data_IF_716199406220
#
_entry.id   IF_716199406220
#
_cell.length_a   1.000
_cell.length_b   1.000
_cell.length_c   1.000
_cell.angle_alpha   90.00
_cell.angle_beta   90.00
_cell.angle_gamma   90.00
#
_symmetry.space_group_name_H-M   'P 1'
#
loop_
_entity.id
_entity.type
_entity.pdbx_description
1 polymer ?
#
# COMPACT_ATOMS: atom_id res chain seq x y z
N UNK A 1 5.18 -30.88 -22.23
CA UNK A 1 4.72 -29.47 -21.70
C UNK A 1 4.23 -28.70 -22.25
N UNK A 2 2.90 -28.42 -22.66
CA UNK A 2 2.08 -27.79 -23.31
C UNK A 2 2.65 -26.11 -23.48
N UNK A 3 2.82 -25.72 -24.73
CA UNK A 3 2.99 -24.35 -24.79
C UNK A 3 1.85 -23.96 -24.76
N UNK A 4 1.84 -22.89 -23.22
CA UNK A 4 1.12 -22.11 -23.31
C UNK A 4 1.26 -20.89 -24.23
N UNK A 5 -0.09 -20.27 -24.97
CA UNK A 5 0.07 -19.10 -25.75
C UNK A 5 0.56 -17.87 -24.74
N UNK A 6 1.58 -17.07 -25.01
CA UNK A 6 1.82 -16.56 -24.13
C UNK A 6 0.93 -15.01 -23.69
N UNK A 7 0.02 -15.17 -24.33
CA UNK A 7 -1.18 -14.25 -23.83
C UNK A 7 -2.17 -14.89 -23.17
N UNK A 8 -2.28 -16.23 -22.90
CA UNK A 8 -3.49 -16.82 -22.00
C UNK A 8 -3.17 -16.46 -20.73
N UNK A 9 -3.94 -16.31 -20.25
CA UNK A 9 -4.31 -16.25 -18.38
C UNK A 9 -4.02 -17.17 -18.00
N UNK A 10 -3.49 -16.73 -16.65
CA UNK A 10 -3.18 -17.83 -15.60
C UNK A 10 -4.82 -18.21 -15.08
N UNK A 11 -4.53 -19.49 -14.25
CA UNK A 11 -5.74 -19.66 -13.54
C UNK A 11 -5.98 -18.34 -12.49
N UNK A 12 -7.16 -17.66 -11.97
CA UNK A 12 -7.25 -16.71 -10.74
C UNK A 12 -6.76 -17.42 -9.76
N UNK A 13 -6.17 -16.99 -8.91
CA UNK A 13 -5.65 -17.26 -7.21
C UNK A 13 -6.76 -17.60 -6.58
N UNK A 14 -6.56 -18.83 -5.75
CA UNK A 14 -7.86 -18.73 -4.89
C UNK A 14 -8.30 -17.76 -3.62
N UNK A 15 -7.14 -17.60 -3.77
CA UNK A 15 -6.75 -16.33 -2.29
C UNK A 15 -5.68 -15.26 -2.81
N UNK A 16 -5.43 -14.02 -2.29
CA UNK A 16 -4.01 -13.43 -2.98
C UNK A 16 -4.23 -12.45 -1.96
N UNK A 17 -3.34 -12.17 -0.85
CA UNK A 17 -3.41 -10.75 0.27
C UNK A 17 -2.79 -10.34 -0.26
N UNK A 18 -2.37 -9.54 -0.62
CA UNK A 18 -1.13 -8.42 -1.24
C UNK A 18 -2.07 -6.77 -0.65
N UNK A 19 -0.74 -6.57 0.22
CA UNK A 19 -1.03 -5.27 1.11
C UNK A 19 -0.12 -4.83 2.10
N UNK A 20 0.44 -3.58 2.14
CA UNK A 20 1.12 -3.23 3.32
C UNK A 20 0.83 -1.62 3.36
N UNK A 21 1.08 -1.64 4.64
CA UNK A 21 0.26 0.06 4.96
C UNK A 21 1.92 1.15 4.76
N UNK A 22 0.93 1.94 4.79
CA UNK A 22 1.58 3.16 4.15
C UNK A 22 2.33 3.56 5.64
N UNK A 23 3.55 3.66 5.60
CA UNK A 23 4.15 4.30 7.00
C UNK A 23 3.92 5.42 6.91
N UNK A 24 4.17 6.36 5.95
CA UNK A 24 3.79 7.63 5.42
C UNK A 24 2.56 8.27 6.72
N UNK A 25 1.69 7.48 6.16
CA UNK A 25 0.26 7.59 6.67
C UNK A 25 -0.06 7.47 8.28
N UNK A 26 0.76 6.09 8.47
CA UNK A 26 0.50 5.34 9.53
C UNK A 26 1.06 6.19 10.29
N UNK A 27 2.38 6.86 10.18
CA UNK A 27 3.32 7.99 11.35
C UNK A 27 2.41 8.95 11.25
N UNK A 28 1.76 9.44 10.25
CA UNK A 28 0.99 10.59 10.60
C UNK A 28 -0.37 10.53 11.55
N UNK A 29 -0.91 9.82 11.14
CA UNK A 29 -1.64 9.12 12.29
C UNK A 29 -1.42 9.37 14.35
N UNK A 30 -0.28 8.29 13.81
CA UNK A 30 0.05 8.14 14.87
C UNK A 30 0.53 9.26 15.65
N UNK A 31 1.65 10.33 15.50
CA UNK A 31 1.96 12.00 15.55
C UNK A 31 0.97 12.52 15.28
N UNK A 32 -0.32 12.38 15.00
CA UNK A 32 -1.23 13.59 14.52
C UNK A 32 -0.87 14.93 13.89
N UNK A 33 0.39 14.75 13.34
CA UNK A 33 0.66 16.18 11.99
C UNK A 33 1.27 15.36 11.26
N UNK A 34 1.91 16.41 10.14
CA UNK A 34 2.32 16.15 8.60
C UNK A 34 3.72 15.84 9.43
N UNK A 35 4.39 14.91 7.95
CA UNK A 35 5.63 14.80 8.29
C UNK A 35 6.34 15.33 6.95
N UNK A 36 7.50 15.99 6.81
CA UNK A 36 8.47 16.22 6.03
C UNK A 36 8.70 15.14 4.93
N UNK A 37 8.60 14.27 4.19
CA UNK A 37 8.85 12.70 3.88
C UNK A 37 10.37 13.37 2.81
N UNK A 38 10.56 14.47 2.46
CA UNK A 38 11.60 14.90 2.08
C UNK A 38 13.00 15.31 2.50
N UNK A 39 12.53 15.11 3.84
CA UNK A 39 13.18 15.38 4.68
C UNK A 39 14.30 14.12 5.41
N UNK A 40 16.08 14.30 5.14
CA UNK A 40 16.81 12.83 5.76
C UNK A 40 16.27 12.53 6.76
N UNK A 41 16.05 13.09 7.65
CA UNK A 41 15.94 12.79 9.26
C UNK A 41 14.18 11.72 9.06
N UNK A 42 13.81 11.55 8.29
CA UNK A 42 12.56 11.08 8.13
C UNK A 42 12.03 9.42 8.54
N UNK A 43 13.40 9.07 7.84
CA UNK A 43 13.88 7.56 8.13
C UNK A 43 14.00 7.07 9.51
N UNK A 44 14.56 7.79 10.49
CA UNK A 44 14.56 8.03 11.48
C UNK A 44 13.57 8.07 12.33
N UNK A 45 12.93 8.92 12.23
CA UNK A 45 11.21 9.23 12.63
C UNK A 45 10.76 7.93 12.33
N UNK A 46 10.46 7.18 10.99
CA UNK A 46 9.47 6.12 10.48
C UNK A 46 10.14 5.07 11.65
N UNK A 47 11.88 4.67 11.40
CA UNK A 47 11.86 3.91 12.29
C UNK A 47 11.53 3.90 13.67
N UNK A 48 11.88 5.27 14.31
CA UNK A 48 12.05 5.00 15.88
C UNK A 48 10.07 4.99 16.43
N UNK A 49 9.22 5.42 15.48
CA UNK A 49 7.92 5.37 15.50
C UNK A 49 7.26 3.64 15.31
N UNK A 50 7.90 3.12 14.49
CA UNK A 50 7.20 1.97 14.04
C UNK A 50 8.41 0.30 14.67
N UNK A 51 9.24 0.83 15.63
CA UNK A 51 10.42 -0.02 16.27
C UNK A 51 11.28 -0.60 15.17
N UNK A 52 11.15 -0.54 14.13
CA UNK A 52 11.78 -1.20 13.16
C UNK A 52 13.19 -0.79 12.47
N UNK A 53 14.03 -1.04 11.64
CA UNK A 53 15.10 -0.77 10.96
C UNK A 53 14.36 0.03 9.67
N UNK A 54 14.74 0.82 9.44
CA UNK A 54 14.17 1.44 7.89
C UNK A 54 14.07 0.15 6.68
N UNK A 55 15.16 -0.21 6.84
CA UNK A 55 15.78 -1.32 5.51
C UNK A 55 15.06 -2.05 5.74
N UNK A 56 14.03 -2.62 6.76
CA UNK A 56 13.42 -4.07 7.06
C UNK A 56 12.00 -4.06 6.86
N UNK A 57 11.50 -2.57 6.76
CA UNK A 57 10.20 -2.04 6.98
C UNK A 57 9.39 -2.55 6.14
N UNK A 58 10.25 -2.94 4.49
CA UNK A 58 9.56 -3.10 3.20
C UNK A 58 9.33 -4.28 2.76
N UNK A 59 10.23 -5.55 3.89
CA UNK A 59 10.12 -6.71 3.24
C UNK A 59 9.38 -7.86 4.30
N UNK A 60 8.23 -8.55 4.24
CA UNK A 60 7.85 -9.26 5.24
C UNK A 60 8.57 -10.50 6.09
N UNK A 61 9.77 -10.78 5.41
CA UNK A 61 10.85 -11.59 6.27
C UNK A 61 11.23 -11.05 7.40
N UNK A 62 10.92 -10.24 7.57
CA UNK A 62 11.04 -9.35 8.59
C UNK A 62 10.12 -9.10 9.64
N UNK A 63 8.76 -9.66 9.49
CA UNK A 63 7.91 -9.71 10.05
C UNK A 63 7.71 -7.90 10.86
N UNK A 64 7.52 -6.87 9.88
CA UNK A 64 7.55 -5.48 9.82
C UNK A 64 6.42 -5.34 10.33
N UNK A 65 5.52 -4.27 10.83
CA UNK A 65 4.16 -3.74 11.37
C UNK A 65 3.53 -3.80 10.08
N UNK A 66 4.27 -2.56 9.33
CA UNK A 66 3.92 -2.43 7.52
C UNK A 66 2.61 -3.54 7.25
N UNK A 67 2.91 -4.50 7.35
CA UNK A 67 2.27 -6.04 7.00
C UNK A 67 1.37 -6.67 8.16
N UNK A 68 0.95 -5.89 9.47
CA UNK A 68 -0.10 -6.40 10.44
C UNK A 68 -1.28 -7.22 9.90
N UNK A 69 -1.38 -8.17 10.58
CA UNK A 69 -2.47 -9.25 10.26
C UNK A 69 -2.29 -10.24 8.87
N UNK A 70 -1.03 -10.47 8.43
CA UNK A 70 -0.63 -11.04 7.45
C UNK A 70 1.25 -11.36 7.29
N UNK A 71 1.20 -12.50 7.21
CA UNK A 71 2.74 -13.46 7.76
C UNK A 71 2.81 -14.03 5.53
N UNK A 72 4.13 -13.86 5.81
CA UNK A 72 4.87 -15.12 5.23
C UNK A 72 4.79 -16.46 5.53
N UNK A 73 4.14 -17.16 4.57
CA UNK A 73 3.98 -18.48 5.05
C UNK A 73 5.35 -19.89 4.49
N UNK A 74 5.58 -20.35 5.20
CA UNK A 74 6.72 -20.91 5.53
C UNK A 74 6.54 -22.13 4.73
N UNK A 75 5.89 -22.51 3.48
CA UNK A 75 5.90 -23.16 2.83
C UNK A 75 6.13 -23.24 1.06
N UNK A 76 5.59 -21.78 1.16
CA UNK A 76 5.75 -21.03 -0.61
C UNK A 76 5.99 -19.90 -0.45
N UNK A 77 6.35 -19.39 0.50
CA UNK A 77 7.02 -17.90 0.70
C UNK A 77 5.85 -16.91 0.35
N UNK A 78 4.50 -17.89 0.12
CA UNK A 78 3.52 -16.63 -0.19
C UNK A 78 2.83 -16.16 1.13
N UNK A 79 2.31 -14.80 1.18
CA UNK A 79 1.69 -14.45 2.14
C UNK A 79 0.02 -14.79 2.81
N UNK A 80 0.10 -15.32 3.84
CA UNK A 80 -1.12 -15.64 4.48
C UNK A 80 -1.41 -14.73 5.34
N UNK A 81 -2.94 -15.00 5.72
CA UNK A 81 -3.47 -14.09 6.82
C UNK A 81 -2.47 -14.51 8.60
N UNK A 82 -2.62 -14.07 9.21
CA UNK A 82 -2.11 -14.47 11.08
C UNK A 82 -3.35 -14.88 11.30
N UNK A 83 -3.70 -15.81 11.75
CA UNK A 83 -5.23 -16.17 12.27
C UNK A 83 -5.29 -15.38 13.89
N UNK A 84 -6.80 -14.65 14.17
CA UNK A 84 -6.76 -13.71 14.91
C UNK A 84 -6.12 -14.54 16.65
N UNK A 85 -6.24 -15.71 16.86
CA UNK A 85 -5.51 -16.14 18.40
C UNK A 85 -4.09 -16.19 18.69
N UNK A 86 -3.52 -15.56 17.41
CA UNK A 86 -2.10 -15.32 16.96
C UNK A 86 -1.97 -13.86 16.94
N UNK A 87 -2.84 -13.54 16.99
CA UNK A 87 -2.53 -11.80 17.23
C UNK A 87 -2.68 -11.30 18.53
N UNK A 88 -1.54 -10.73 19.25
CA UNK A 88 -0.86 -10.15 20.16
C UNK A 88 -1.18 -8.88 20.83
N UNK A 89 -1.73 -8.21 21.92
CA UNK A 89 -2.06 -6.59 21.87
C UNK A 89 -0.10 -6.44 22.92
N UNK A 90 0.44 -5.70 22.32
CA UNK A 90 1.79 -5.43 23.38
C UNK A 90 1.10 -4.58 24.03
N UNK A 91 1.44 -4.49 25.42
CA UNK A 91 1.28 -3.31 26.76
C UNK A 91 2.75 -2.46 26.25
N UNK A 92 2.62 -1.37 27.38
CA UNK A 92 4.17 -0.67 27.67
C UNK A 92 4.93 -1.30 28.19
N UNK A 93 4.11 -2.71 29.21
CA UNK A 93 5.57 -3.32 29.93
C UNK A 93 6.24 -4.61 28.72
N UNK A 94 5.25 -4.71 27.71
CA UNK A 94 6.57 -5.75 26.86
C UNK A 94 7.11 -4.80 25.93
N UNK A 95 7.30 -3.60 25.50
CA UNK A 95 7.59 -2.54 25.07
C UNK A 95 9.50 -1.95 25.28
N UNK A 96 9.45 -2.49 26.98
CA UNK A 96 10.64 -1.64 27.88
C UNK A 96 11.73 -1.91 27.37
N UNK A 97 12.59 -0.89 26.80
CA UNK A 97 13.67 -1.35 26.45
C UNK A 97 15.01 -1.70 28.08
N UNK A 98 15.73 -2.75 27.81
CA UNK A 98 16.37 -3.20 29.07
C UNK A 98 17.48 -1.60 29.40
N UNK A 99 17.97 -1.44 30.54
CA UNK A 99 18.97 -0.48 30.74
C UNK A 99 20.34 -0.92 30.01
N UNK A 100 21.03 -0.33 29.75
CA UNK A 100 22.75 -0.48 28.82
C UNK A 100 23.32 0.24 29.55
N UNK A 101 23.00 0.91 30.67
CA UNK A 101 24.00 1.89 31.13
C UNK A 101 25.05 1.52 31.96
N UNK A 102 25.14 0.01 32.22
CA UNK A 102 25.79 -0.15 33.03
C UNK A 102 26.33 -1.38 32.65
N UNK A 103 26.69 -1.07 31.30
CA UNK A 103 27.06 -2.42 30.25
C UNK A 103 29.02 -1.93 30.03
N UNK A 104 29.92 -2.38 30.07
CA UNK A 104 31.04 -1.56 30.40
C UNK A 104 31.97 -3.03 28.69
N UNK A 105 31.91 -4.40 29.29
CA UNK A 105 31.88 -5.10 28.02
C UNK A 105 31.06 -5.91 27.73
N UNK A 106 31.26 -6.58 26.41
CA UNK A 106 30.15 -7.69 25.77
C UNK A 106 29.63 -8.37 26.57
N UNK A 107 30.43 -9.03 27.52
CA UNK A 107 29.92 -9.95 28.70
C UNK A 107 28.72 -9.87 29.30
N UNK A 108 28.81 -8.59 29.74
CA UNK A 108 27.92 -7.81 30.62
C UNK A 108 26.62 -8.04 29.76
N UNK A 109 26.30 -8.34 28.70
CA UNK A 109 25.15 -8.34 28.30
C UNK A 109 24.19 -9.31 28.48
N UNK A 110 24.88 -10.80 28.87
CA UNK A 110 24.54 -11.64 29.51
C UNK A 110 23.62 -11.38 30.66
N UNK A 111 23.77 -10.29 31.38
CA UNK A 111 23.72 -9.90 32.97
C UNK A 111 21.97 -9.13 32.67
N UNK A 112 22.00 -8.50 31.22
CA UNK A 112 20.62 -7.71 30.61
C UNK A 112 20.18 -8.67 30.27
N UNK A 113 19.89 -9.94 29.84
CA UNK A 113 19.56 -10.12 29.28
C UNK A 113 20.18 -11.61 28.13
N UNK A 114 21.26 -10.90 27.66
CA UNK A 114 21.60 -11.59 26.19
C UNK A 114 22.42 -12.74 27.13
N UNK A 115 21.61 -14.09 26.85
CA UNK A 115 22.42 -15.07 27.52
C UNK A 115 23.26 -15.75 26.36
N UNK A 116 22.78 -15.94 25.54
CA UNK A 116 23.19 -16.28 24.10
C UNK A 116 24.30 -15.63 23.31
N UNK A 117 25.33 -14.50 23.86
CA UNK A 117 25.74 -13.89 22.81
C UNK A 117 26.43 -14.78 21.69
N UNK A 118 27.21 -15.21 22.12
CA UNK A 118 27.92 -16.24 20.86
C UNK A 118 27.72 -16.65 20.05
N UNK A 119 25.90 -17.19 20.14
CA UNK A 119 24.91 -17.75 19.01
C UNK A 119 24.18 -16.62 18.26
N UNK A 120 24.17 -15.21 19.07
CA UNK A 120 23.89 -14.23 18.31
C UNK A 120 24.12 -13.55 16.93
N UNK A 121 23.35 -13.74 16.13
CA UNK A 121 23.33 -13.26 15.02
C UNK A 121 23.93 -11.23 14.26
N UNK A 122 25.13 -11.33 14.11
CA UNK A 122 25.12 -10.15 14.22
C UNK A 122 24.67 -9.66 12.29
N UNK A 123 23.96 -8.53 12.58
CA UNK A 123 23.02 -7.78 11.42
C UNK A 123 23.92 -7.03 10.41
N UNK A 124 25.00 -6.17 11.33
CA UNK A 124 25.73 -5.84 10.65
C UNK A 124 26.79 -5.35 11.88
N UNK A 125 27.97 -5.00 10.66
CA UNK A 125 29.38 -4.92 11.82
C UNK A 125 30.65 -4.11 10.49
N UNK A 126 30.83 -2.65 10.84
CA UNK A 126 31.38 -2.18 10.43
C UNK A 126 32.19 -0.93 11.00
N UNK A 127 33.40 -0.35 10.85
CA UNK A 127 34.87 0.36 11.97
C UNK A 127 33.96 2.06 11.14
N UNK A 128 33.75 2.53 12.18
CA UNK A 128 33.97 4.10 12.29
C UNK A 128 34.72 4.38 12.88
N UNK A 129 35.68 5.44 12.65
CA UNK A 129 36.88 5.97 13.65
C UNK A 129 37.59 5.40 14.29
N UNK A 130 37.73 4.15 13.93
CA UNK A 130 38.56 3.69 14.75
C UNK A 130 38.09 2.54 15.44
N UNK A 131 36.71 2.86 15.68
CA UNK A 131 34.95 1.35 16.70
C UNK A 131 34.83 1.31 15.77
N UNK A 132 34.82 -0.49 16.18
CA UNK A 132 33.92 -1.59 15.73
C UNK A 132 32.75 -0.91 16.34
N UNK A 133 31.30 -0.98 15.11
CA UNK A 133 29.93 -0.52 15.60
C UNK A 133 29.33 -2.09 14.81
N UNK A 134 28.62 -2.71 15.61
CA UNK A 134 28.20 -3.63 16.03
C UNK A 134 26.58 -3.71 16.00
N UNK A 135 25.69 -4.06 15.41
CA UNK A 135 24.00 -4.15 15.33
C UNK A 135 24.02 -5.44 15.40
N UNK A 136 23.02 -6.66 16.48
CA UNK A 136 22.97 -7.54 16.91
C UNK A 136 22.15 -7.78 16.32
N UNK A 137 21.56 -8.93 15.60
CA UNK A 137 19.83 -9.61 15.76
C UNK A 137 19.28 -9.57 16.95
N UNK A 138 18.15 -8.49 17.53
CA UNK A 138 17.29 -8.82 18.26
C UNK A 138 17.16 -10.86 19.16
N UNK A 139 17.49 -10.90 20.18
CA UNK A 139 17.29 -12.15 20.74
C UNK A 139 16.00 -11.95 21.29
N UNK A 140 15.25 -13.23 21.10
CA UNK A 140 13.80 -13.75 21.38
C UNK A 140 13.82 -13.34 23.22
N UNK A 141 14.87 -13.08 24.19
CA UNK A 141 14.40 -12.63 25.24
C UNK A 141 14.51 -11.10 25.86
N UNK A 142 14.51 -10.11 24.87
CA UNK A 142 14.22 -8.77 25.05
C UNK A 142 12.91 -8.21 24.53
N UNK A 143 12.56 -7.22 25.49
CA UNK A 143 11.06 -6.58 25.37
C UNK A 143 10.60 -6.62 23.47
N UNK A 144 9.48 -6.75 23.60
CA UNK A 144 8.30 -7.28 21.94
C UNK A 144 8.84 -6.02 21.58
N UNK A 145 8.65 -5.91 20.49
CA UNK A 145 8.81 -4.78 19.21
C UNK A 145 7.23 -5.08 18.16
N UNK A 146 7.20 -3.70 18.14
CA UNK A 146 5.82 -3.96 16.96
C UNK A 146 6.52 -5.21 15.66
N UNK A 147 5.44 -6.10 15.41
CA UNK A 147 5.60 -6.96 14.44
C UNK A 147 4.12 -6.61 13.45
N UNK A 148 4.63 -7.98 12.92
CA UNK A 148 2.87 -7.91 11.76
C UNK A 148 2.32 -8.86 12.48
N UNK A 149 2.03 -9.44 13.46
CA UNK A 149 1.56 -10.32 14.84
C UNK A 149 1.65 -9.50 16.22
N UNK A 150 2.50 -8.72 16.45
CA UNK A 150 2.34 -8.29 17.78
C UNK A 150 2.24 -6.61 17.63
N UNK A 151 1.02 -5.79 17.90
CA UNK A 151 0.90 -4.61 17.92
C UNK A 151 0.44 -3.98 18.89
N UNK A 152 0.41 -2.78 19.23
CA UNK A 152 -0.49 -1.80 20.17
C UNK A 152 -1.82 -1.95 19.90
N UNK A 153 -2.43 -1.67 20.92
CA UNK A 153 -4.33 -1.43 20.78
C UNK A 153 -3.99 -0.21 19.66
N UNK A 154 -3.43 0.43 19.95
CA UNK A 154 -3.76 1.90 18.73
C UNK A 154 -3.47 1.81 17.07
N UNK A 155 -2.54 0.85 17.14
CA UNK A 155 -1.76 -0.09 15.61
C UNK A 155 -2.97 -0.90 15.48
N UNK A 156 -3.64 -1.80 16.28
CA UNK A 156 -4.75 -2.81 16.62
C UNK A 156 -5.86 -1.93 16.02
N UNK A 157 -6.37 -1.10 16.37
CA UNK A 157 -7.71 -0.35 16.53
C UNK A 157 -7.56 0.31 15.08
N UNK A 158 -6.05 1.08 14.28
CA UNK A 158 -6.41 1.71 13.30
C UNK A 158 -6.23 1.24 11.77
N UNK A 159 -5.26 0.06 12.14
CA UNK A 159 -4.96 -0.81 10.80
C UNK A 159 -5.13 -2.04 10.57
N UNK A 160 -5.53 -2.74 11.53
CA UNK A 160 -6.08 -4.66 11.48
C UNK A 160 -7.44 -4.92 11.80
N UNK A 161 -7.92 -5.83 11.18
CA UNK A 161 -8.91 -5.87 11.38
C UNK A 161 -9.18 -7.02 12.66
N UNK A 162 -8.29 -7.36 13.55
CA UNK A 162 -8.59 -7.87 14.50
C UNK A 162 -8.78 -6.88 15.65
N UNK A 163 -9.74 -6.19 15.76
CA UNK A 163 -10.28 -4.97 16.74
C UNK A 163 -10.47 -5.73 18.49
N UNK A 164 -10.34 -4.83 18.76
CA UNK A 164 -10.72 -5.31 20.86
C UNK A 164 -11.75 -4.72 21.14
N UNK A 165 -12.37 -3.57 20.69
CA UNK A 165 -13.54 -2.82 20.83
C UNK A 165 -14.89 -3.33 19.82
N UNK A 166 -15.81 -4.04 20.51
CA UNK A 166 -16.84 -4.68 19.52
C UNK A 166 -18.26 -4.39 20.05
N UNK A 167 -18.22 -3.23 20.83
CA UNK A 167 -19.56 -2.39 21.00
C UNK A 167 -19.80 -0.95 20.57
N UNK A 168 -20.69 -0.97 19.13
CA UNK A 168 -20.80 0.75 18.97
C UNK A 168 -20.34 0.42 17.31
N UNK A 169 -20.36 1.70 16.73
CA UNK A 169 -19.82 2.24 15.88
C UNK A 169 -18.14 2.60 15.34
N UNK A 170 -17.64 2.00 14.71
CA UNK A 170 -16.24 2.31 14.82
C UNK A 170 -16.02 3.24 14.67
N UNK A 171 -14.93 3.82 15.13
CA UNK A 171 -14.06 5.47 14.99
C UNK A 171 -12.25 4.85 15.16
N UNK A 172 -11.48 5.23 14.01
CA UNK A 172 -10.33 4.88 14.65
C UNK A 172 -9.74 6.19 16.00
N UNK A 173 -8.73 5.54 16.42
CA UNK A 173 -7.89 6.12 17.87
C UNK A 173 -7.86 7.90 17.02
N UNK A 174 -8.29 8.52 18.22
CA UNK A 174 -7.19 9.76 17.57
C UNK A 174 -8.43 10.63 16.67
N UNK A 175 -9.26 9.76 16.21
CA UNK A 175 -10.75 10.23 15.17
C UNK A 175 -11.51 10.71 15.40
N UNK A 176 -12.45 11.75 13.97
CA UNK A 176 -13.70 11.82 14.50
C UNK A 176 -14.36 11.09 12.95
N UNK A 177 -15.51 10.72 12.90
CA UNK A 177 -16.17 10.74 11.87
C UNK A 177 -16.60 12.31 11.29
N UNK A 178 -16.37 13.29 10.18
CA UNK A 178 -16.87 14.47 10.05
C UNK A 178 -17.47 14.50 8.47
N UNK A 179 -18.43 15.33 7.94
CA UNK A 179 -19.02 15.48 6.66
C UNK A 179 -18.05 16.55 6.38
N UNK A 180 -16.96 16.57 5.57
CA UNK A 180 -16.24 17.19 4.56
C UNK A 180 -16.45 17.56 3.38
N UNK A 181 -17.51 17.15 3.15
CA UNK A 181 -18.12 17.93 1.65
C UNK A 181 -17.92 19.36 1.70
N UNK A 182 -18.24 20.30 3.05
CA UNK A 182 -17.41 21.63 3.04
C UNK A 182 -16.34 21.82 2.35
N UNK A 183 -15.40 21.03 2.25
CA UNK A 183 -14.37 21.48 1.73
C UNK A 183 -13.93 21.18 0.39
N UNK A 184 -15.15 20.88 -0.80
CA UNK A 184 -15.86 20.91 -1.32
C UNK A 184 -16.25 22.72 -2.41
N UNK A 185 -16.25 23.37 -1.57
CA UNK A 185 -16.92 24.83 -1.43
C UNK A 185 -15.94 25.55 -2.00
N UNK A 186 -14.80 25.45 -1.57
CA UNK A 186 -13.18 26.28 -2.13
C UNK A 186 -12.84 25.37 -2.86
N UNK A 187 -12.79 25.01 -3.45
CA UNK A 187 -12.29 24.33 -4.50
C UNK A 187 -12.15 24.76 -6.10
N UNK A 188 -10.96 24.70 -6.83
CA UNK A 188 -11.64 24.36 -8.32
C UNK A 188 -11.49 22.75 -8.49
N UNK A 189 -12.75 22.76 -9.45
CA UNK A 189 -13.39 21.57 -10.00
C UNK A 189 -12.23 20.79 -10.68
N UNK A 190 -12.63 19.54 -10.08
CA UNK A 190 -11.60 18.14 -10.56
C UNK A 190 -10.81 18.71 -11.76
N UNK A 191 -9.43 18.42 -12.01
CA UNK A 191 -8.91 18.39 -12.84
C UNK A 191 -9.04 17.19 -13.73
N UNK A 192 -9.87 17.24 -14.98
CA UNK A 192 -10.22 15.95 -15.37
C UNK A 192 -9.06 15.50 -16.55
N UNK A 193 -7.84 16.17 -16.36
CA UNK A 193 -6.58 15.84 -17.18
C UNK A 193 -5.85 15.37 -15.87
N UNK A 194 -5.91 15.25 -14.62
CA UNK A 194 -5.05 14.94 -13.63
C UNK A 194 -5.90 13.19 -13.37
N UNK A 195 -5.00 11.96 -13.04
CA UNK A 195 -5.75 10.98 -12.91
C UNK A 195 -5.04 10.15 -11.44
N UNK A 196 -4.12 11.01 -11.27
CA UNK A 196 -3.41 10.41 -9.78
C UNK A 196 -3.72 10.67 -8.34
N UNK A 197 -4.90 10.48 -8.10
CA UNK A 197 -6.14 10.98 -7.42
C UNK A 197 -5.74 10.25 -6.08
N UNK A 198 -5.78 8.78 -6.35
CA UNK A 198 -5.93 7.84 -5.22
C UNK A 198 -4.66 7.64 -4.36
N UNK A 199 -4.44 7.72 -3.03
CA UNK A 199 -3.13 7.86 -2.26
C UNK A 199 -3.68 7.30 -0.83
N UNK A 200 -3.00 5.96 -0.94
CA UNK A 200 -3.47 5.31 0.09
C UNK A 200 -2.97 5.95 1.77
N UNK A 201 -3.72 5.79 2.67
CA UNK A 201 -3.80 5.91 4.11
C UNK A 201 -2.86 4.82 4.84
N UNK A 202 -3.38 5.17 6.30
CA UNK A 202 -3.19 4.17 7.17
C UNK A 202 -3.38 2.83 7.89
N UNK A 203 -3.46 2.01 6.72
CA UNK A 203 -3.99 0.72 6.31
C UNK A 203 -3.24 0.27 5.07
N UNK A 204 -3.29 -1.41 5.20
CA UNK A 204 -2.20 -2.20 4.44
C UNK A 204 -3.57 -2.16 3.17
N UNK A 205 -4.16 -1.62 2.34
CA UNK A 205 -4.95 -1.94 1.64
C UNK A 205 -4.69 -1.41 0.36
N UNK A 206 -3.55 -1.33 -0.17
CA UNK A 206 -2.71 -1.27 -1.42
C UNK A 206 -3.36 -1.21 -2.35
N UNK A 207 -3.94 -2.73 -2.62
CA UNK A 207 -4.84 -3.79 -3.53
C UNK A 207 -5.97 -2.69 -4.35
N UNK A 208 -6.69 -2.16 -3.18
CA UNK A 208 -7.84 -1.59 -3.42
C UNK A 208 -7.34 -0.04 -3.94
N UNK A 209 -6.26 0.68 -3.49
CA UNK A 209 -5.79 1.72 -3.73
C UNK A 209 -4.85 1.53 -5.42
N UNK A 210 -4.15 0.73 -5.70
CA UNK A 210 -3.59 0.79 -6.81
C UNK A 210 -4.77 0.19 -8.46
N UNK A 211 -6.18 -0.40 -7.41
CA UNK A 211 -7.00 -0.68 -8.75
C UNK A 211 -7.79 0.67 -9.12
N UNK A 212 -8.06 1.46 -8.01
CA UNK A 212 -8.90 2.49 -8.55
C UNK A 212 -8.15 3.27 -8.83
N UNK A 213 -6.49 3.69 -9.00
CA UNK A 213 -6.05 4.36 -9.60
C UNK A 213 -6.26 3.83 -11.07
N UNK A 214 -5.94 2.51 -11.41
CA UNK A 214 -5.67 2.07 -13.04
C UNK A 214 -7.12 2.01 -13.20
N UNK A 215 -8.48 1.88 -12.66
CA UNK A 215 -9.76 2.36 -13.55
C UNK A 215 -9.87 3.37 -13.58
N UNK A 216 -9.57 4.73 -13.09
CA UNK A 216 -9.33 5.93 -12.94
C UNK A 216 -8.78 6.12 -13.84
N UNK A 217 -7.37 5.63 -14.14
CA UNK A 217 -6.86 6.00 -15.19
C UNK A 217 -6.96 5.67 -16.74
N UNK A 218 -7.61 4.09 -16.57
CA UNK A 218 -8.06 3.41 -18.00
C UNK A 218 -9.33 4.28 -18.63
N UNK A 219 -10.66 4.55 -17.64
CA UNK A 219 -11.37 4.86 -17.90
C UNK A 219 -12.11 5.99 -16.70
N UNK A 220 -12.22 6.50 -16.89
CA UNK A 220 -12.74 8.18 -15.53
C UNK A 220 -14.04 8.23 -16.04
N UNK A 221 -14.59 7.75 -16.68
CA UNK A 221 -15.89 8.20 -17.06
C UNK A 221 -16.61 6.40 -15.66
N UNK A 222 -16.02 5.63 -15.81
CA UNK A 222 -15.95 4.80 -14.72
C UNK A 222 -16.18 4.79 -13.17
N UNK A 223 -15.26 6.23 -13.20
CA UNK A 223 -15.20 6.60 -11.61
C UNK A 223 -16.48 7.66 -11.52
N UNK A 224 -17.68 7.67 -10.40
CA UNK A 224 -18.47 8.81 -10.23
C UNK A 224 -17.80 9.69 -9.30
N UNK A 225 -18.08 10.67 -9.40
CA UNK A 225 -17.30 11.57 -8.56
C UNK A 225 -18.70 12.49 -7.67
N UNK A 226 -18.13 12.71 -6.10
CA UNK A 226 -19.13 13.63 -5.64
C UNK A 226 -17.96 14.97 -5.71
N UNK A 227 -18.65 15.97 -6.87
CA UNK A 227 -17.71 17.03 -7.56
C UNK A 227 -19.06 18.32 -6.79
N UNK A 228 -18.56 19.54 -6.44
CA UNK A 228 -18.67 20.74 -6.50
C UNK A 228 -20.46 21.22 -6.76
N UNK A 229 -20.53 20.49 -8.06
CA UNK A 229 -22.16 20.39 -8.61
C UNK A 229 -22.78 20.25 -7.71
N UNK A 230 -22.54 18.36 -7.63
CA UNK A 230 -23.47 17.50 -6.76
C UNK A 230 -23.31 17.91 -5.39
N UNK A 231 -22.22 18.63 -4.57
CA UNK A 231 -22.37 19.18 -3.08
C UNK A 231 -23.21 20.72 -3.40
N UNK A 232 -23.48 20.92 -4.37
CA UNK A 232 -24.20 22.42 -4.33
C UNK A 232 -25.31 22.24 -4.80
N UNK A 233 -25.60 21.20 -5.12
CA UNK A 233 -27.39 20.62 -5.66
C UNK A 233 -27.87 19.76 -4.47
N UNK A 234 -27.12 19.60 -3.75
CA UNK A 234 -27.55 18.25 -2.87
C UNK A 234 -27.66 19.76 -1.56
N UNK A 235 -26.97 20.89 -1.67
CA UNK A 235 -27.17 22.00 -0.62
C UNK A 235 -28.43 22.55 -0.61
N UNK A 236 -28.48 22.98 -1.70
CA UNK A 236 -30.01 23.38 -2.27
C UNK A 236 -31.33 22.86 -2.43
N UNK A 237 -30.88 21.47 -2.15
CA UNK A 237 -32.07 20.43 -1.76
C UNK A 237 -32.24 20.23 -0.44
N UNK A 238 -31.24 20.58 0.33
CA UNK A 238 -31.07 20.55 1.62
C UNK A 238 -30.89 18.93 1.77
N UNK A 239 -30.44 18.25 1.49
CA UNK A 239 -29.89 16.13 0.97
C UNK A 239 -28.31 16.47 1.38
N UNK A 240 -28.05 15.74 2.19
CA UNK A 240 -26.51 15.20 2.65
C UNK A 240 -26.62 14.78 1.22
N UNK A 241 -25.03 15.28 1.31
CA UNK A 241 -23.27 14.91 0.51
C UNK A 241 -23.70 13.26 0.26
N UNK A 242 -23.88 12.60 -0.75
CA UNK A 242 -24.08 10.94 -0.75
C UNK A 242 -23.19 10.51 -2.39
N UNK A 243 -22.69 9.16 -2.53
CA UNK A 243 -22.02 8.98 -3.46
C UNK A 243 -22.56 7.11 -3.52
N UNK A 244 -23.53 6.65 -4.81
CA UNK A 244 -23.92 5.89 -5.01
C UNK A 244 -22.74 5.08 -6.16
N UNK A 245 -22.07 4.25 -5.33
CA UNK A 245 -21.22 2.90 -6.42
C UNK A 245 -21.95 1.58 -6.32
N UNK A 246 -21.75 1.16 -7.51
CA UNK A 246 -21.93 -0.22 -8.15
C UNK A 246 -21.08 -0.93 -7.89
N UNK A 247 -20.95 -1.68 -7.46
CA UNK A 247 -19.60 -3.15 -6.90
C UNK A 247 -20.61 -4.32 -7.69
N UNK A 248 -19.58 -4.80 -8.38
CA UNK A 248 -20.04 -6.31 -8.92
C UNK A 248 -19.29 -7.58 -8.11
N UNK A 249 -20.18 -8.58 -7.94
CA UNK A 249 -19.32 -9.94 -7.34
C UNK A 249 -18.45 -10.24 -8.33
N UNK A 250 -17.48 -10.83 -7.79
CA UNK A 250 -16.06 -11.95 -8.64
C UNK A 250 -15.82 -12.90 -7.79
N UNK A 251 -16.66 -13.28 -6.68
CA UNK A 251 -16.39 -14.37 -5.89
C UNK A 251 -15.04 -14.07 -5.45
N UNK A 252 -14.74 -15.38 -4.43
CA UNK A 252 -13.44 -15.47 -3.35
C UNK A 252 -13.48 -14.54 -2.10
N UNK A 253 -12.59 -14.23 -1.74
CA UNK A 253 -12.43 -13.53 -0.45
C UNK A 253 -12.93 -11.91 -0.87
N UNK A 254 -12.95 -11.26 0.31
CA UNK A 254 -13.27 -9.91 -0.07
C UNK A 254 -14.48 -9.26 -1.57
N UNK A 255 -15.39 -10.28 -1.05
CA UNK A 255 -16.96 -10.06 -2.30
C UNK A 255 -17.89 -9.96 -1.24
N UNK A 256 -19.07 -9.40 -1.98
CA UNK A 256 -20.19 -9.47 -1.42
C UNK A 256 -21.10 -9.70 -3.27
N UNK A 257 -22.52 -10.38 -2.71
CA UNK A 257 -23.48 -10.15 -3.49
C UNK A 257 -23.27 -8.60 -4.49
N UNK A 258 -23.47 -8.80 -5.97
CA UNK A 258 -23.18 -7.30 -6.76
C UNK A 258 -24.64 -6.49 -6.42
N UNK A 259 -24.11 -5.17 -6.62
CA UNK A 259 -25.24 -4.46 -5.97
C UNK A 259 -24.82 -2.92 -6.09
N UNK A 260 -25.79 -1.58 -5.67
CA UNK A 260 -24.98 -0.39 -5.32
C UNK A 260 -25.05 0.32 -4.18
N UNK A 261 -23.92 0.69 -3.74
CA UNK A 261 -23.61 1.08 -2.25
C UNK A 261 -23.90 2.25 -2.50
N UNK A 262 -24.35 2.71 -1.18
CA UNK A 262 -24.65 4.29 -1.06
C UNK A 262 -23.83 4.50 0.17
N UNK A 263 -23.32 5.53 0.09
CA UNK A 263 -22.28 6.40 1.35
C UNK A 263 -22.88 7.41 1.29
N UNK A 264 -22.92 7.98 2.55
CA UNK A 264 -22.39 9.52 2.85
C UNK A 264 -21.42 10.26 2.59
N UNK A 265 -21.06 11.60 2.86
CA UNK A 265 -19.46 12.17 2.81
C UNK A 265 -19.15 12.36 4.40
N UNK A 266 -19.45 11.61 5.18
CA UNK A 266 -18.98 11.51 6.47
C UNK A 266 -16.99 10.86 6.38
N UNK A 267 -16.32 11.03 6.71
CA UNK A 267 -14.82 10.15 6.66
C UNK A 267 -14.35 10.38 7.81
N UNK A 268 -13.45 9.04 8.12
CA UNK A 268 -12.69 9.28 9.54
C UNK A 268 -11.08 10.59 9.20
N UNK A 269 -11.40 11.54 10.23
CA UNK A 269 -10.74 12.68 10.21
C UNK A 269 -9.86 12.71 11.74
N UNK A 270 -8.01 12.68 11.43
CA UNK A 270 -7.41 13.07 12.77
C UNK A 270 -8.23 14.08 13.43
N UNK A 271 -8.41 14.21 14.52
CA UNK A 271 -9.02 14.94 15.66
C UNK A 271 -8.13 16.31 15.46
N UNK A 272 -6.38 16.30 15.37
CA UNK A 272 -5.47 17.08 15.98
C UNK A 272 -5.04 17.98 14.33
N UNK A 273 -4.91 17.25 13.48
CA UNK A 273 -4.42 17.65 12.01
C UNK A 273 -5.36 17.58 10.97
N UNK A 274 -6.35 17.52 10.89
CA UNK A 274 -7.65 17.70 9.75
C UNK A 274 -7.63 17.25 9.15
N UNK A 275 -6.43 15.84 8.96
CA UNK A 275 -5.92 14.88 7.84
C UNK A 275 -6.63 13.79 7.96
N UNK A 276 -7.09 13.38 6.62
CA UNK A 276 -7.93 11.87 6.28
C UNK A 276 -7.05 11.09 6.39
N UNK A 277 -7.29 9.67 7.92
CA UNK A 277 -6.88 8.71 7.89
C UNK A 277 -6.26 7.93 7.52
N UNK A 278 -7.34 7.94 6.08
CA UNK A 278 -7.35 6.45 5.18
C UNK A 278 -7.17 6.85 3.59
N UNK A 279 -8.04 6.29 2.64
CA UNK A 279 -7.40 6.76 1.34
C UNK A 279 -7.68 8.62 1.10
N UNK A 280 -6.69 8.77 0.47
CA UNK A 280 -7.23 10.86 -0.19
C UNK A 280 -6.51 10.98 -1.15
N UNK A 281 -6.44 12.22 -1.09
CA UNK A 281 -6.26 12.75 -2.87
C UNK A 281 -4.72 13.03 -2.62
N UNK A 282 -3.66 12.95 -3.66
CA UNK A 282 -2.37 13.25 -4.21
C UNK A 282 -1.78 15.32 -2.83
N UNK A 283 -2.92 16.12 -3.22
CA UNK A 283 -3.10 17.09 -3.24
C UNK A 283 -3.57 17.40 -1.87
N UNK A 284 -3.62 16.06 -0.63
CA UNK A 284 -4.96 16.23 0.51
C UNK A 284 -6.22 16.18 -0.03
N UNK A 285 -6.62 16.75 1.24
CA UNK A 285 -8.30 16.58 0.97
C UNK A 285 -9.23 17.54 0.20
N UNK A 286 -8.83 17.58 -0.92
CA UNK A 286 -9.31 18.26 -2.43
C UNK A 286 -10.14 17.38 -3.18
N UNK A 287 -10.12 16.34 -3.10
CA UNK A 287 -10.79 15.10 -3.72
C UNK A 287 -11.55 13.99 -2.85
N UNK A 288 -12.30 13.76 -3.02
CA UNK A 288 -13.39 12.82 -2.00
C UNK A 288 -13.08 11.47 -2.53
N UNK A 289 -13.46 11.78 -3.70
CA UNK A 289 -14.01 10.27 -4.39
C UNK A 289 -13.10 9.19 -4.11
N UNK A 290 -11.96 8.80 -3.52
CA UNK A 290 -10.48 8.36 -3.20
C UNK A 290 -11.30 7.73 -2.11
N UNK A 291 -11.46 8.09 -0.89
CA UNK A 291 -11.81 8.26 0.74
C UNK A 291 -13.48 7.40 0.15
N UNK A 292 -14.37 7.68 -0.38
CA UNK A 292 -15.47 7.95 -0.48
C UNK A 292 -16.23 6.41 -1.18
N UNK A 293 -15.19 6.34 -2.55
CA UNK A 293 -14.89 4.41 -3.44
C UNK A 293 -14.29 3.90 -1.87
N UNK A 294 -13.25 3.78 -1.09
CA UNK A 294 -12.72 3.12 -0.02
C UNK A 294 -13.99 2.74 0.99
N UNK A 295 -14.48 3.68 1.13
CA UNK A 295 -15.56 3.63 2.47
C UNK A 295 -16.52 2.55 1.47
N UNK A 296 -16.98 2.96 0.40
CA UNK A 296 -17.75 2.11 -0.19
C UNK A 296 -17.99 0.81 -0.72
N UNK A 297 -16.36 0.65 -1.22
CA UNK A 297 -16.44 -1.01 -1.22
C UNK A 297 -16.26 -1.36 0.36
N UNK A 298 -15.23 -0.78 0.99
CA UNK A 298 -15.55 -1.70 2.62
C UNK A 298 -16.81 -1.73 3.21
N UNK A 299 -18.05 -1.11 2.60
CA UNK A 299 -18.89 -1.21 3.69
C UNK A 299 -19.97 -2.50 2.94
N UNK A 300 -19.69 -2.35 1.37
CA UNK A 300 -19.72 -3.61 0.55
C UNK A 300 -19.82 -5.59 1.05
N UNK A 301 -17.92 -5.25 1.13
CA UNK A 301 -17.54 -6.49 1.72
C UNK A 301 -17.71 -6.77 3.01
N UNK A 302 -17.63 -5.59 3.98
CA UNK A 302 -18.29 -6.09 5.68
C UNK A 302 -19.55 -6.44 5.63
N UNK A 303 -20.04 -6.22 4.34
CA UNK A 303 -21.68 -6.04 4.38
C UNK A 303 -22.69 -5.30 6.19
N UNK A 304 -21.98 -3.77 5.87
CA UNK A 304 -22.56 -3.27 7.35
C UNK A 304 -23.14 -2.25 6.49
N UNK A 305 -24.24 -2.33 7.21
CA UNK A 305 -25.47 -1.65 7.02
C UNK A 305 -25.16 0.07 6.91
N UNK A 306 -24.52 0.49 7.86
CA UNK A 306 -24.26 1.47 8.41
C UNK A 306 -23.12 2.90 7.27
N UNK A 307 -23.24 3.95 8.12
CA UNK A 307 -22.30 4.85 7.23
C UNK A 307 -20.99 5.06 7.59
N UNK A 308 -21.05 4.37 8.51
CA UNK A 308 -19.43 4.41 9.17
C UNK A 308 -18.70 2.88 9.38
N UNK A 309 -18.80 2.60 8.35
CA UNK A 309 -17.99 1.10 8.32
C UNK A 309 -16.51 1.16 8.82
N UNK A 310 -16.00 0.11 9.18
CA UNK A 310 -14.74 -0.40 10.05
C UNK A 310 -13.82 -0.54 8.23
N UNK A 311 -12.96 0.71 8.07
CA UNK A 311 -11.97 0.58 7.54
C UNK A 311 -11.18 -0.60 7.67
N UNK A 312 -10.53 -0.62 8.01
CA UNK A 312 -9.79 -2.22 8.56
C UNK A 312 -10.08 -3.37 8.13
N UNK A 313 -11.11 -3.40 8.00
CA UNK A 313 -11.78 -4.77 6.66
C UNK A 313 -11.08 -5.33 5.32
N UNK A 314 -11.26 -3.61 5.22
CA UNK A 314 -10.23 -3.52 3.21
C UNK A 314 -8.37 -3.91 3.43
N UNK A 315 -8.01 -4.67 4.59
CA UNK A 315 -6.61 -4.90 5.10
C UNK A 315 -6.55 -5.89 4.04
N UNK A 316 -5.53 -5.78 3.02
CA UNK A 316 -5.02 -7.04 1.93
C UNK A 316 -5.97 -7.29 1.22
N UNK A 317 -5.47 -7.66 0.09
CA UNK A 317 -6.33 -8.55 -0.93
C UNK A 317 -6.13 -8.46 -2.33
N UNK A 318 -6.80 -8.64 -3.75
CA UNK A 318 -6.66 -8.97 -5.03
C UNK A 318 -6.72 -7.56 -5.57
N UNK A 319 -5.26 -7.00 -6.46
CA UNK A 319 -5.68 -6.21 -6.88
C UNK A 319 -6.52 -5.84 -8.23
N UNK A 320 -6.41 -6.94 -9.10
CA UNK A 320 -6.92 -7.60 -10.20
C UNK A 320 -8.41 -7.78 -10.14
N UNK A 321 -8.69 -8.17 -8.77
CA UNK A 321 -10.21 -8.59 -9.05
C UNK A 321 -10.57 -7.85 -8.34
N UNK A 322 -9.88 -6.64 -7.47
CA UNK A 322 -10.77 -5.53 -7.38
C UNK A 322 -11.09 -4.63 -8.43
N UNK A 323 -9.82 -4.24 -9.85
CA UNK A 323 -10.38 -4.17 -10.57
C UNK A 323 -11.89 -4.61 -11.56
N UNK A 324 -11.82 -5.65 -11.49
CA UNK A 324 -13.18 -6.60 -12.16
C UNK A 324 -14.40 -6.09 -11.46
N UNK A 325 -14.15 -6.13 -9.99
CA UNK A 325 -15.08 -5.44 -9.25
C UNK A 325 -15.47 -4.08 -9.21
N UNK A 326 -15.37 -3.42 -9.97
CA UNK A 326 -15.18 -1.61 -9.95
C UNK A 326 -15.38 -1.87 -11.29
N UNK A 327 -15.49 -2.58 -12.17
CA UNK A 327 -15.90 -2.41 -13.70
C UNK A 327 -16.64 -3.24 -14.60
N UNK A 328 -16.67 -4.06 -13.72
CA UNK A 328 -18.03 -5.60 -13.96
C UNK A 328 -17.17 -6.41 -15.48
N UNK A 329 -15.69 -5.86 -15.57
CA UNK A 329 -14.77 -6.86 -16.44
C UNK A 329 -14.71 -8.15 -15.60
N UNK A 330 -13.82 -9.49 -16.29
CA UNK A 330 -13.08 -10.20 -16.21
C UNK A 330 -12.16 -10.24 -16.02
N UNK A 331 -11.66 -10.51 -14.78
CA UNK A 331 -9.96 -10.59 -14.27
C UNK A 331 -9.36 -11.64 -15.08
N UNK A 332 -8.30 -11.22 -15.29
CA UNK A 332 -7.20 -11.91 -16.49
C UNK A 332 -5.81 -11.76 -15.42
N UNK A 333 -5.33 -12.92 -15.23
CA UNK A 333 -4.07 -12.93 -14.44
C UNK A 333 -2.57 -13.11 -15.08
N UNK A 334 -1.55 -12.81 -14.96
CA UNK A 334 -0.26 -13.09 -15.67
C UNK A 334 0.86 -13.08 -14.64
N UNK A 335 1.35 -14.86 -14.31
CA UNK A 335 2.43 -14.83 -12.94
C UNK A 335 3.39 -14.59 -13.70
N UNK A 336 4.42 -14.24 -13.21
CA UNK A 336 5.90 -13.48 -14.27
C UNK A 336 6.69 -15.02 -13.74
N UNK A 337 6.87 -15.87 -13.23
CA UNK A 337 7.45 -16.86 -12.96
C UNK A 337 7.14 -17.98 -14.51
N UNK A 338 6.10 -17.92 -15.20
CA UNK A 338 5.96 -18.48 -15.99
C UNK A 338 6.12 -18.10 -17.80
N UNK A 339 6.75 -16.83 -17.37
CA UNK A 339 6.93 -15.79 -18.82
C UNK A 339 7.94 -15.24 -19.02
N UNK A 340 8.33 -14.95 -19.92
CA UNK A 340 9.78 -14.27 -20.39
C UNK A 340 9.65 -12.86 -20.62
N UNK A 341 10.55 -11.84 -20.40
CA UNK A 341 10.28 -10.57 -20.79
C UNK A 341 9.50 -9.82 -21.50
N UNK A 342 10.12 -10.52 -22.36
CA UNK A 342 9.43 -10.11 -24.08
C UNK A 342 7.62 -10.33 -23.77
N UNK A 343 7.54 -11.35 -23.23
CA UNK A 343 5.81 -12.30 -23.34
C UNK A 343 5.09 -11.09 -22.45
N UNK A 344 5.80 -10.91 -21.20
CA UNK A 344 5.35 -9.90 -20.16
C UNK A 344 5.14 -8.10 -20.62
N UNK A 345 5.94 -7.90 -21.44
CA UNK A 345 6.02 -6.76 -22.29
C UNK A 345 5.37 -6.73 -23.62
N UNK A 346 4.90 -7.82 -24.02
CA UNK A 346 3.67 -8.26 -25.08
C UNK A 346 2.52 -7.89 -24.41
N UNK A 347 2.11 -8.20 -23.03
CA UNK A 347 0.46 -8.35 -22.80
C UNK A 347 0.77 -6.95 -22.21
N UNK A 348 1.15 -6.06 -21.62
CA UNK A 348 1.36 -4.58 -21.14
C UNK A 348 0.88 -3.74 -22.62
N UNK A 349 2.03 -3.83 -23.68
CA UNK A 349 1.76 -3.63 -25.14
C UNK A 349 0.01 -3.84 -25.75
N UNK A 350 -0.25 -5.11 -25.50
CA UNK A 350 -1.53 -5.49 -26.16
C UNK A 350 -2.60 -5.08 -25.29
N UNK A 351 -2.38 -4.16 -24.42
CA UNK A 351 -3.53 -3.66 -23.30
C UNK A 351 -3.21 -2.12 -23.61
N UNK A 352 -2.60 -1.42 -24.58
CA UNK A 352 -2.27 -0.55 -24.29
C UNK A 352 -2.48 0.61 -25.76
N UNK A 353 -2.53 1.65 -25.70
CA UNK A 353 -2.37 2.58 -26.90
C UNK A 353 -1.88 3.91 -26.98
N UNK A 354 -1.03 4.31 -27.79
CA UNK A 354 -0.02 5.40 -27.33
C UNK A 354 0.75 5.42 -26.40
N UNK A 355 1.44 4.27 -25.91
CA UNK A 355 1.77 3.95 -24.65
C UNK A 355 1.51 4.47 -23.37
N UNK A 356 -0.09 4.30 -23.39
CA UNK A 356 -0.57 4.10 -22.25
C UNK A 356 -1.88 3.05 -22.16
N UNK A 357 -1.97 2.69 -20.82
CA UNK A 357 -3.13 1.84 -20.63
C UNK A 357 -4.49 2.11 -21.07
N UNK A 358 -5.12 0.74 -21.48
CA UNK A 358 -6.76 1.36 -22.02
C UNK A 358 -7.83 0.32 -21.43
N UNK A 359 -7.35 -0.28 -20.65
CA UNK A 359 -8.03 -1.59 -19.61
C UNK A 359 -7.58 -1.40 -18.16
N UNK A 360 -7.96 -1.29 -17.15
CA UNK A 360 -7.40 -1.59 -15.89
C UNK A 360 -6.07 -2.59 -15.84
N UNK A 361 -5.17 -1.83 -15.76
CA UNK A 361 -4.02 -3.23 -15.19
C UNK A 361 -3.28 -2.85 -13.84
N UNK A 362 -3.34 -3.86 -13.27
CA UNK A 362 -2.04 -3.56 -11.92
C UNK A 362 -1.07 -5.06 -11.90
N UNK A 363 0.07 -4.31 -11.13
CA UNK A 363 0.67 -5.45 -10.50
C UNK A 363 0.91 -5.77 -9.20
N UNK A 364 1.75 -6.94 -8.52
CA UNK A 364 1.84 -6.86 -7.06
C UNK A 364 2.95 -7.44 -7.17
N UNK A 365 4.04 -7.09 -6.57
CA UNK A 365 5.21 -7.87 -5.90
C UNK A 365 5.27 -9.05 -4.88
N UNK A 366 6.74 -9.66 -4.94
CA UNK A 366 6.81 -10.82 -4.45
C UNK A 366 6.81 -10.27 -2.83
N UNK A 367 5.91 -11.68 -2.00
CA UNK A 367 5.85 -10.82 -0.44
C UNK A 367 7.52 -11.10 0.46
N UNK A 368 9.00 -11.26 -0.17
CA UNK A 368 9.70 -11.25 0.00
C UNK A 368 10.87 -11.56 -1.29
N UNK A 369 11.77 -11.13 -0.66
CA UNK A 369 13.29 -11.75 -1.76
C UNK A 369 14.31 -11.16 -0.95
N UNK A 370 15.58 -11.54 -1.40
CA UNK A 370 16.60 -11.26 -1.07
C UNK A 370 17.47 -9.17 -1.64
N UNK A 371 16.10 -9.05 -3.14
CA UNK A 371 16.10 -7.76 -3.81
C UNK A 371 15.43 -6.96 -3.19
N UNK A 372 14.75 -6.96 -2.99
CA UNK A 372 14.37 -5.90 -1.44
C UNK A 372 14.82 -4.72 -0.93
N UNK A 373 16.13 -5.31 -0.56
CA UNK A 373 17.07 -5.32 0.42
C UNK A 373 17.57 -3.61 -0.06
N UNK A 374 17.75 -2.55 0.25
CA UNK A 374 18.38 -0.83 -0.32
C UNK A 374 17.53 -1.12 -1.19
N UNK A 375 16.29 -1.50 -1.17
CA UNK A 375 15.36 -1.15 -2.79
C UNK A 375 14.17 -0.08 -2.29
N UNK A 376 13.70 0.73 -3.27
CA UNK A 376 12.52 1.92 -2.74
C UNK A 376 11.46 0.31 -3.16
N UNK A 377 11.46 -0.69 -3.31
CA UNK A 377 9.68 -1.22 -3.81
C UNK A 377 10.23 -1.64 -2.53
N UNK A 378 8.49 -2.10 -2.29
CA UNK A 378 7.80 -2.96 -1.23
C UNK A 378 7.78 -3.91 -1.72
N UNK A 379 7.98 -4.82 -0.68
CA UNK A 379 7.42 -6.46 -0.91
C UNK A 379 5.81 -6.45 -0.43
N UNK A 380 5.42 -7.65 -1.11
CA UNK A 380 4.44 -8.05 -1.05
C UNK A 380 2.86 -6.57 -0.91
N UNK A 381 3.55 -5.63 -2.50
CA UNK A 381 2.59 -3.97 -2.11
C UNK A 381 1.90 -4.42 -3.85
N UNK A 382 0.64 -3.74 -4.47
CA UNK A 382 0.30 -3.87 -5.14
C UNK A 382 0.15 -2.42 -6.06
N UNK A 383 0.51 -2.33 -7.71
CA UNK A 383 0.93 -1.16 -8.02
C UNK A 383 0.13 -1.29 -9.53
N UNK A 384 0.13 -0.13 -10.08
CA UNK A 384 -1.05 0.17 -10.76
C UNK A 384 -0.18 0.52 -12.19
N UNK A 385 -0.37 -0.24 -13.34
CA UNK A 385 0.10 -0.44 -14.61
C UNK A 385 -0.60 0.85 -15.23
N UNK A 386 0.18 2.00 -15.51
CA UNK A 386 -0.15 3.07 -15.83
C UNK A 386 0.15 2.87 -17.76
N UNK A 387 1.18 2.30 -18.24
CA UNK A 387 1.87 2.10 -19.55
C UNK A 387 2.92 1.78 -20.18
N UNK A 388 3.95 1.81 -20.51
CA UNK A 388 5.14 1.30 -21.15
C UNK A 388 5.80 2.46 -22.29
N UNK A 389 7.15 2.26 -21.96
CA UNK A 389 7.92 3.07 -22.82
C UNK A 389 9.04 2.29 -23.71
N UNK A 390 9.92 2.60 -24.45
CA UNK A 390 11.03 2.35 -24.86
C UNK A 390 12.06 3.63 -24.61
N UNK A 391 12.99 2.74 -24.03
CA UNK A 391 13.97 3.76 -23.86
C UNK A 391 14.45 4.81 -24.79
N UNK A 392 14.17 6.40 -24.88
CA UNK A 392 14.82 7.35 -25.75
C UNK A 392 16.41 6.94 -26.48
N UNK A 393 17.00 6.25 -25.76
CA UNK A 393 18.77 6.35 -25.57
C UNK A 393 18.93 5.01 -26.68
N UNK A 394 18.13 3.60 -25.43
CA UNK A 394 18.27 2.51 -26.36
C UNK A 394 16.87 1.72 -26.59
N UNK A 395 16.22 1.64 -27.84
CA UNK A 395 15.16 1.30 -28.29
C UNK A 395 14.77 -0.58 -27.93
N UNK A 396 16.25 -1.02 -27.48
CA UNK A 396 16.26 -2.66 -27.02
C UNK A 396 15.45 -2.59 -25.06
N UNK A 397 15.78 -1.27 -24.67
CA UNK A 397 15.24 -0.96 -23.20
C UNK A 397 14.03 -0.76 -23.19
N UNK A 398 13.23 -1.76 -22.95
CA UNK A 398 11.63 -1.22 -22.53
C UNK A 398 10.89 -1.66 -21.13
N UNK A 399 10.45 -0.39 -20.61
CA UNK A 399 10.32 -0.09 -19.35
C UNK A 399 8.15 -0.02 -19.07
N UNK A 400 8.37 -0.87 -17.94
CA UNK A 400 6.64 -1.15 -17.69
C UNK A 400 6.48 0.85 -16.78
N UNK A 401 5.61 1.52 -17.15
CA UNK A 401 5.54 2.66 -16.13
C UNK A 401 4.33 2.11 -15.22
N UNK A 402 4.70 2.30 -14.07
CA UNK A 402 4.31 2.07 -12.85
C UNK A 402 3.93 3.40 -11.70
N UNK A 403 2.67 3.15 -11.08
CA UNK A 403 2.68 4.13 -9.72
C UNK A 403 2.33 3.61 -8.65
N UNK A 404 3.28 3.52 -7.36
CA UNK A 404 3.13 3.16 -6.06
C UNK A 404 2.19 4.11 -5.59
N UNK A 405 1.01 2.90 -4.76
CA UNK A 405 0.07 3.47 -4.24
C UNK A 405 -0.26 4.67 -3.15
N UNK A 406 1.15 4.76 -2.32
CA UNK A 406 1.42 5.89 -1.53
C UNK A 406 1.60 7.09 -2.02
N UNK A 407 1.36 7.42 -3.07
CA UNK A 407 1.50 8.50 -4.07
C UNK A 407 2.80 9.28 -3.79
N UNK A 408 3.74 8.73 -3.61
CA UNK A 408 5.40 9.36 -3.02
C UNK A 408 6.14 8.23 -3.06
N UNK A 409 7.41 8.35 -4.14
CA UNK A 409 8.16 7.26 -4.26
C UNK A 409 8.77 8.03 -3.19
N UNK A 410 9.63 6.53 -2.32
CA UNK A 410 10.73 6.77 -1.13
C UNK A 410 11.49 7.74 -2.28
N UNK A 411 12.47 8.50 -1.44
CA UNK A 411 13.30 9.23 -1.68
C UNK A 411 14.87 7.76 -2.32
N UNK A 412 15.63 8.00 -3.49
CA UNK A 412 16.27 7.18 -3.77
C UNK A 412 17.25 7.18 -2.68
N UNK A 413 17.09 5.64 -2.12
CA UNK A 413 17.63 5.58 -1.06
C UNK A 413 19.00 5.58 -0.52
N UNK A 414 19.19 5.86 0.67
CA UNK A 414 20.77 5.90 1.58
C UNK A 414 22.10 4.94 1.20
N UNK A 415 22.01 4.52 -0.32
CA UNK A 415 23.05 3.93 -1.02
C UNK A 415 23.01 3.27 -2.27
N UNK A 416 21.61 3.28 -2.48
CA UNK A 416 21.56 2.09 -4.17
C UNK A 416 20.83 2.40 -5.41
N UNK A 417 21.83 3.52 -6.30
CA UNK A 417 20.83 3.37 -7.96
C UNK A 417 20.76 2.11 -8.04
N UNK A 418 19.00 1.74 -8.44
CA UNK A 418 19.07 -0.23 -8.82
C UNK A 418 19.48 0.29 -10.31
N UNK A 419 19.71 -1.10 -10.88
CA UNK A 419 20.01 -1.48 -12.22
C UNK A 419 18.49 -1.62 -13.20
N UNK A 420 18.10 -0.11 -13.98
CA UNK A 420 16.71 -0.36 -14.61
C UNK A 420 15.57 0.35 -14.18
N UNK A 421 15.82 1.22 -13.05
CA UNK A 421 15.08 2.24 -12.74
C UNK A 421 15.20 3.45 -12.86
N UNK A 422 13.90 3.95 -13.31
CA UNK A 422 13.91 5.60 -13.86
C UNK A 422 12.88 6.51 -12.62
N UNK A 423 13.00 6.95 -11.36
CA UNK A 423 12.77 7.21 -10.89
C UNK A 423 11.68 8.89 -11.01
N UNK A 424 12.42 9.35 -12.00
CA UNK A 424 11.30 10.27 -12.65
C UNK A 424 11.15 10.67 -13.81
N UNK A 425 9.80 10.37 -13.97
CA UNK A 425 9.09 9.77 -15.22
C UNK A 425 8.38 11.28 -15.81
N UNK A 426 9.34 11.71 -16.72
CA UNK A 426 8.39 13.26 -17.59
C UNK A 426 8.07 12.99 -18.84
N UNK A 427 7.39 13.82 -19.79
CA UNK A 427 6.88 14.34 -20.74
C UNK A 427 8.08 13.94 -21.64
N UNK A 428 9.26 14.19 -21.50
CA UNK A 428 10.24 13.29 -22.49
C UNK A 428 10.72 11.97 -22.52
N UNK A 429 10.71 11.47 -21.31
CA UNK A 429 10.89 9.95 -21.41
C UNK A 429 9.50 9.28 -21.86
N UNK A 430 8.05 9.45 -20.79
CA UNK A 430 7.10 8.79 -21.39
C UNK A 430 5.99 10.08 -21.48
N UNK A 431 5.39 10.71 -22.87
CA UNK A 431 4.54 11.48 -23.11
C UNK A 431 3.21 11.67 -22.50
N UNK A 432 2.92 10.55 -21.53
CA UNK A 432 1.84 10.71 -21.14
C UNK A 432 1.95 11.22 -19.23
N UNK A 433 3.25 11.40 -19.30
CA UNK A 433 3.37 11.63 -17.91
C UNK A 433 2.90 13.51 -17.32
N UNK A 434 2.45 13.58 -18.61
CA UNK A 434 1.89 15.06 -18.39
C UNK A 434 0.41 15.16 -17.80
N UNK A 435 0.03 14.11 -17.86
CA UNK A 435 -1.65 13.20 -17.34
C UNK A 435 -1.14 13.22 -15.50
N UNK A 436 0.05 13.27 -15.06
CA UNK A 436 -0.35 12.62 -13.48
C UNK A 436 0.75 14.01 -13.25
N UNK A 437 0.40 14.40 -11.71
CA UNK A 437 1.40 14.99 -11.14
C UNK A 437 2.71 13.93 -10.70
N UNK A 438 4.06 14.51 -10.95
CA UNK A 438 4.86 13.40 -10.20
C UNK A 438 5.18 12.58 -9.53
N UNK A 439 4.32 12.30 -8.28
CA UNK A 439 4.18 11.71 -7.23
C UNK A 439 4.18 10.14 -7.23
N UNK A 440 4.88 9.41 -7.00
CA UNK A 440 4.70 8.07 -7.05
C UNK A 440 4.88 7.02 -7.97
N UNK A 441 5.31 7.89 -9.28
CA UNK A 441 5.55 7.51 -10.60
C UNK A 441 6.81 6.94 -10.99
N UNK A 442 6.99 5.65 -11.71
CA UNK A 442 8.67 5.58 -11.84
C UNK A 442 8.86 4.63 -12.86
N UNK A 443 9.36 4.25 -14.01
CA UNK A 443 9.36 3.22 -14.81
C UNK A 443 10.48 2.35 -14.15
N UNK A 444 10.56 1.03 -14.69
CA UNK A 444 10.89 0.08 -14.86
C UNK A 444 11.29 -1.34 -15.75
N UNK A 445 12.62 -1.18 -16.10
CA UNK A 445 12.75 -2.46 -17.13
C UNK A 445 12.29 -3.57 -17.01
N UNK A 446 11.33 -4.37 -17.86
CA UNK A 446 11.16 -5.70 -17.66
C UNK A 446 12.06 -6.81 -16.94
N UNK A 447 12.65 -6.65 -17.43
CA UNK A 447 13.80 -8.09 -16.50
C UNK A 447 13.78 -7.40 -15.19
N UNK A 448 14.32 -6.38 -14.65
CA UNK A 448 13.87 -5.94 -13.27
C UNK A 448 12.72 -6.09 -12.56
N UNK A 449 11.29 -5.97 -14.04
CA UNK A 449 10.08 -6.15 -13.40
C UNK A 449 9.95 -7.95 -13.06
N UNK A 450 10.08 -8.45 -13.65
CA UNK A 450 9.81 -9.70 -13.87
C UNK A 450 10.91 -10.61 -12.43
N UNK A 451 11.66 -9.72 -11.72
CA UNK A 451 12.43 -10.00 -10.35
C UNK A 451 11.96 -9.52 -9.33
N UNK A 452 11.58 -8.80 -9.55
CA UNK A 452 10.61 -8.30 -7.90
C UNK A 452 8.74 -8.43 -8.07
N UNK A 453 8.11 -8.78 -9.10
CA UNK A 453 6.78 -8.90 -9.26
C UNK A 453 6.54 -10.25 -9.42
N UNK A 454 5.57 -10.65 -8.22
CA UNK A 454 5.18 -12.03 -8.75
C UNK A 454 4.28 -12.09 -10.04
N UNK A 455 3.34 -10.99 -10.22
CA UNK A 455 2.22 -11.11 -11.51
C UNK A 455 1.69 -9.53 -11.93
N UNK A 456 1.16 -9.45 -13.00
CA UNK A 456 0.31 -8.69 -13.15
C UNK A 456 -1.13 -8.96 -14.22
N UNK A 457 -2.16 -8.10 -13.75
CA UNK A 457 -3.63 -8.86 -14.27
C UNK A 457 -3.88 -7.28 -15.05
N UNK A 458 -5.17 -8.05 -15.79
CA UNK A 458 -6.01 -7.09 -16.10
C UNK A 458 -7.43 -7.45 -16.07
N UNK A 459 -8.18 -6.08 -16.07
CA UNK A 459 -9.96 -6.22 -15.78
C UNK A 459 -10.36 -6.17 -17.26
N UNK A 460 -10.33 -6.56 -18.04
CA UNK A 460 -11.03 -6.40 -19.39
C UNK A 460 -12.85 -6.81 -20.22
#
# INVERSE_FOLDING_TARGET
MTATKPNQPDAAPKSLYVGAINPFALVEAMLGRKVDWSHAPTADIISNVLQSDYDELFDMKYESVLYAGIRLNGKNELAEQVPSREMHTLTERDMVTPDFSAVEKLSDLHEVGMKDLGETKVKHAYMLNGNLRLILRKPRSFGKTLSNSGVTTTIGELATPFRHSSAGQWTPPNSSWEDISSYLQHQPGPDPSKFNHPVQGAIGNSWLVAALMSVAWTDPSAIVHCNRSSFLAAAIKKEPCHLSVRLYSKGGDNDAPTTTVDVNCEVPVHNASNMLMYCRSSGGNGYLWPALYEKAFTKWISRDGENRPDITQSSHGDPVKAMAQLTDKDASYFFTAHRSDRELMSIVRSNSVNFRTVYPMCAFTYPTGDRFRGCNLVANMAYSVLGWTASPQDKQKQYVILRHPWGVTEPEGLNTSYPGLVVRVDASFWQCADMIESEGVFALEMGAFKEYFAGLGVAK
#
